data_IF_880917421982
#
_entry.id   IF_880917421982
#
_cell.length_a   1.000
_cell.length_b   1.000
_cell.length_c   1.000
_cell.angle_alpha   90.00
_cell.angle_beta   90.00
_cell.angle_gamma   90.00
#
_symmetry.space_group_name_H-M   'P 1'
#
loop_
_entity.id
_entity.type
_entity.pdbx_description
1 polymer ?
#
# COMPACT_ATOMS: atom_id res chain seq x y z
N UNK A 1 -11.58 1.28 -8.72
CA UNK A 1 -12.45 1.42 -7.47
C UNK A 1 -12.49 2.91 -6.88
N UNK A 2 -13.55 3.79 -6.17
CA UNK A 2 -12.87 4.86 -5.30
C UNK A 2 -13.09 5.17 -3.66
N UNK A 3 -11.74 4.95 -2.94
CA UNK A 3 -11.71 4.69 -1.57
C UNK A 3 -11.89 6.56 -0.96
N UNK A 4 -12.90 6.97 -1.26
CA UNK A 4 -13.06 8.46 -0.06
C UNK A 4 -12.00 7.99 1.16
N UNK A 5 -10.86 8.45 1.83
CA UNK A 5 -10.34 8.47 2.76
C UNK A 5 -10.59 9.49 3.72
N UNK A 6 -12.20 9.67 4.29
CA UNK A 6 -13.02 10.25 5.27
C UNK A 6 -13.01 9.60 6.54
N UNK A 7 -11.88 10.37 7.59
CA UNK A 7 -12.14 9.97 8.51
C UNK A 7 -13.25 10.17 9.16
N UNK A 8 -13.93 9.42 9.93
CA UNK A 8 -15.21 9.98 10.62
C UNK A 8 -15.74 11.34 11.23
N UNK A 9 -14.49 12.05 11.68
CA UNK A 9 -14.11 13.23 12.26
C UNK A 9 -14.41 14.74 11.10
N UNK A 10 -15.78 15.42 11.36
CA UNK A 10 -16.02 16.62 10.13
C UNK A 10 -14.86 17.77 10.10
N UNK A 11 -13.92 17.06 9.81
CA UNK A 11 -12.48 17.69 9.33
C UNK A 11 -11.65 16.19 7.93
N UNK A 12 -11.71 16.70 7.07
CA UNK A 12 -10.41 15.89 6.29
C UNK A 12 -9.46 15.19 6.78
N UNK A 13 -9.52 14.14 7.11
CA UNK A 13 -8.49 13.41 7.64
C UNK A 13 -6.95 13.48 7.05
N UNK A 14 -6.03 14.16 7.65
CA UNK A 14 -4.94 14.48 6.61
C UNK A 14 -3.56 13.59 6.70
N UNK A 15 -3.35 13.53 5.79
CA UNK A 15 -1.99 12.27 5.55
C UNK A 15 -1.13 12.72 5.90
N UNK A 16 -0.06 12.04 6.78
CA UNK A 16 1.04 12.87 7.31
C UNK A 16 2.09 12.30 6.13
N UNK A 17 3.02 13.27 6.03
CA UNK A 17 4.35 12.74 4.47
C UNK A 17 5.20 12.68 5.65
N UNK A 18 5.95 11.26 5.74
CA UNK A 18 7.05 10.86 6.72
C UNK A 18 8.12 10.36 6.07
N UNK A 19 9.18 10.71 5.85
CA UNK A 19 10.59 10.23 5.39
C UNK A 19 10.94 8.99 6.34
N UNK A 20 10.87 8.97 7.46
CA UNK A 20 11.17 8.18 8.30
C UNK A 20 10.88 6.74 8.57
N UNK A 21 9.81 6.43 7.67
CA UNK A 21 8.77 5.28 7.38
C UNK A 21 9.08 4.83 6.32
N UNK A 22 9.29 3.51 5.83
CA UNK A 22 9.66 3.14 4.62
C UNK A 22 8.14 2.26 4.23
N UNK A 23 7.15 2.14 5.30
CA UNK A 23 5.73 1.59 5.30
C UNK A 23 4.53 3.15 5.13
N UNK A 24 4.00 2.79 3.95
CA UNK A 24 2.54 3.70 4.50
C UNK A 24 1.46 2.46 5.27
N UNK A 25 1.65 3.53 6.22
CA UNK A 25 0.38 3.43 7.04
C UNK A 25 -1.14 3.43 6.87
N UNK A 26 -2.06 2.43 6.97
CA UNK A 26 -3.68 3.30 6.42
C UNK A 26 -4.17 2.59 8.20
N UNK A 27 -5.34 3.26 8.15
CA UNK A 27 -6.03 2.33 9.42
C UNK A 27 -7.06 1.01 8.42
N UNK A 28 -6.36 -0.07 9.87
CA UNK A 28 -6.58 -1.67 9.63
C UNK A 28 -7.79 -1.51 8.66
N UNK A 29 -8.90 -1.44 8.55
CA UNK A 29 -10.05 -1.33 7.55
C UNK A 29 -9.69 -0.86 5.95
N UNK A 30 -8.88 0.07 5.64
CA UNK A 30 -8.81 0.78 4.81
C UNK A 30 -7.92 -0.16 4.45
N UNK A 31 -6.57 -0.97 4.85
CA UNK A 31 -5.84 -1.55 4.34
C UNK A 31 -6.14 -3.02 4.36
N UNK A 32 -6.94 -3.45 4.84
CA UNK A 32 -7.95 -4.58 4.45
C UNK A 32 -7.90 -5.14 3.23
N UNK A 33 -9.13 -3.61 2.98
CA UNK A 33 -9.46 -3.11 1.43
C UNK A 33 -8.93 -3.30 0.53
N UNK A 34 -7.87 -2.26 0.58
CA UNK A 34 -6.81 -2.63 -0.13
C UNK A 34 -5.61 -3.59 -0.68
N UNK A 35 -5.77 -3.74 0.63
CA UNK A 35 -4.76 -5.37 0.31
C UNK A 35 -5.02 -6.42 -0.34
N UNK A 36 -6.74 -6.48 -0.58
CA UNK A 36 -7.75 -7.61 -0.81
C UNK A 36 -7.69 -7.39 -2.32
N UNK A 37 -7.80 -6.03 -2.89
CA UNK A 37 -7.75 -5.18 -3.93
C UNK A 37 -6.61 -6.22 -5.04
N UNK A 38 -5.60 -5.60 -3.92
CA UNK A 38 -4.08 -5.67 -4.42
C UNK A 38 -3.90 -7.34 -4.72
N UNK A 39 -4.13 -8.19 -4.08
CA UNK A 39 -4.62 -9.95 -4.24
C UNK A 39 -5.17 -10.03 -5.45
N UNK A 40 -5.88 -9.31 -5.70
CA UNK A 40 -7.15 -9.86 -6.87
C UNK A 40 -6.43 -9.08 -8.01
N UNK A 41 -5.83 -7.79 -8.23
CA UNK A 41 -5.05 -7.46 -9.29
C UNK A 41 -3.99 -8.19 -9.76
N UNK A 42 -3.12 -9.25 -8.71
CA UNK A 42 -1.93 -9.60 -9.04
C UNK A 42 -2.43 -11.48 -9.44
N UNK A 43 -2.40 -11.63 -10.44
CA UNK A 43 -2.44 -13.30 -10.65
C UNK A 43 -1.35 -14.01 -10.97
N UNK A 44 -1.63 -15.17 -10.49
CA UNK A 44 -0.28 -16.28 -10.99
C UNK A 44 0.93 -16.38 -10.10
N UNK A 45 1.10 -15.27 -9.16
CA UNK A 45 2.20 -15.88 -8.79
C UNK A 45 2.27 -16.07 -6.97
N UNK A 46 3.23 -17.02 -6.36
CA UNK A 46 2.95 -17.54 -5.53
C UNK A 46 3.06 -16.42 -4.29
N UNK A 47 2.17 -16.75 -2.85
CA UNK A 47 2.64 -16.05 -2.24
C UNK A 47 3.88 -16.30 -1.50
N UNK A 48 4.94 -15.22 -1.12
CA UNK A 48 6.39 -15.03 -0.36
C UNK A 48 5.98 -15.04 1.28
N UNK A 49 6.51 -14.54 2.13
CA UNK A 49 6.78 -14.04 3.21
C UNK A 49 8.03 -12.69 3.61
N UNK A 50 7.56 -11.53 4.11
CA UNK A 50 8.55 -10.90 4.73
C UNK A 50 9.69 -11.83 5.31
N UNK A 51 10.79 -11.90 5.21
CA UNK A 51 12.02 -12.43 6.56
C UNK A 51 12.10 -11.67 7.70
N UNK A 52 11.37 -10.47 7.43
CA UNK A 52 11.26 -9.45 8.93
C UNK A 52 9.78 -9.60 9.61
N UNK A 53 9.05 -9.75 8.82
CA UNK A 53 7.71 -10.14 9.39
C UNK A 53 6.86 -8.16 9.73
N UNK A 54 7.50 -7.31 8.58
CA UNK A 54 6.58 -6.21 8.86
C UNK A 54 5.37 -6.16 7.74
N UNK A 55 5.45 -6.91 6.83
CA UNK A 55 4.52 -6.82 5.55
C UNK A 55 3.89 -8.01 5.29
N UNK A 56 2.46 -8.04 5.15
CA UNK A 56 1.67 -9.03 5.35
C UNK A 56 1.27 -9.56 3.87
N UNK A 57 1.70 -8.86 2.77
CA UNK A 57 1.37 -9.04 1.37
C UNK A 57 2.82 -9.37 0.86
N UNK A 58 3.42 -10.46 0.45
CA UNK A 58 4.48 -10.47 -0.14
C UNK A 58 4.21 -11.83 -1.27
N UNK A 59 5.08 -11.64 -2.59
CA UNK A 59 5.04 -12.96 -3.67
C UNK A 59 6.77 -13.51 -3.64
N UNK A 60 6.22 -14.10 -4.31
CA UNK A 60 7.65 -15.03 -4.94
C UNK A 60 7.79 -14.45 -6.56
N UNK A 61 8.90 -13.87 -6.40
CA UNK A 61 9.27 -13.29 -8.15
C UNK A 61 11.11 -12.64 -7.50
N UNK A 62 11.27 -12.73 -9.07
CA UNK A 62 12.66 -12.40 -9.11
C UNK A 62 12.80 -11.52 -10.17
N UNK A 63 11.33 -11.04 -10.90
CA UNK A 63 11.06 -10.64 -11.57
C UNK A 63 10.09 -8.83 -10.58
N UNK A 64 11.14 -7.82 -11.72
CA UNK A 64 10.13 -6.58 -10.99
C UNK A 64 8.48 -6.89 -11.99
N UNK A 65 8.35 -7.17 -13.02
CA UNK A 65 7.39 -7.17 -14.00
C UNK A 65 6.28 -7.35 -13.50
N UNK A 66 6.10 -7.92 -12.73
CA UNK A 66 4.92 -7.59 -11.37
C UNK A 66 4.00 -5.86 -11.66
N UNK A 67 4.99 -5.55 -11.96
CA UNK A 67 4.70 -3.94 -12.13
C UNK A 67 3.52 -3.46 -13.20
N UNK A 68 3.19 -4.33 -14.12
CA UNK A 68 1.84 -4.36 -14.83
C UNK A 68 1.15 -4.64 -14.56
N UNK A 69 0.89 -6.11 -13.55
CA UNK A 69 -0.02 -6.91 -13.03
C UNK A 69 -0.73 -6.03 -11.51
N UNK A 70 -0.04 -5.26 -10.74
CA UNK A 70 -0.78 -4.28 -9.71
C UNK A 70 -1.57 -3.22 -10.13
N UNK A 71 -2.31 -3.21 -9.30
CA UNK A 71 -3.39 -1.90 -9.87
C UNK A 71 -3.04 -0.90 -9.33
N UNK A 72 -2.76 0.34 -10.02
CA UNK A 72 -1.97 1.51 -9.80
C UNK A 72 -3.55 2.58 -8.74
N UNK A 73 -2.48 2.60 -7.47
CA UNK A 73 -3.30 3.05 -6.62
C UNK A 73 -2.98 5.07 -6.98
N UNK A 74 -4.39 5.33 -6.62
CA UNK A 74 -3.83 6.98 -7.07
C UNK A 74 -4.43 7.49 -5.62
N UNK A 75 -3.53 8.44 -5.37
CA UNK A 75 -4.28 9.33 -3.99
C UNK A 75 -4.85 10.46 -4.76
N UNK A 76 -5.93 10.76 -4.52
CA UNK A 76 -6.57 12.22 -4.37
C UNK A 76 -6.66 13.15 -3.45
N UNK A 77 -6.24 14.36 -3.92
CA UNK A 77 -5.95 15.14 -2.64
C UNK A 77 -6.59 16.56 -2.89
N UNK A 78 -7.66 16.75 -1.63
CA UNK A 78 -8.86 17.75 -1.89
C UNK A 78 -9.23 18.71 -2.57
N UNK A 79 -8.02 19.82 -2.46
CA UNK A 79 -7.77 21.45 -3.24
C UNK A 79 -7.18 20.09 -4.64
N UNK A 80 -7.29 19.51 -4.93
CA UNK A 80 -6.55 18.85 -6.47
C UNK A 80 -5.60 18.47 -6.47
N UNK A 81 -5.15 17.48 -7.78
CA UNK A 81 -4.05 16.48 -7.81
C UNK A 81 -4.00 15.06 -7.32
N UNK A 82 -3.77 14.15 -8.17
CA UNK A 82 -3.42 13.09 -8.09
C UNK A 82 -2.66 12.62 -8.34
N UNK A 83 -1.85 11.94 -7.06
CA UNK A 83 -0.27 10.59 -7.20
C UNK A 83 -0.83 9.81 -7.52
N UNK A 84 -0.14 9.25 -8.74
CA UNK A 84 -0.20 7.63 -9.18
C UNK A 84 1.17 7.07 -8.68
N UNK A 85 0.32 6.37 -7.73
CA UNK A 85 1.60 5.03 -7.12
C UNK A 85 1.45 3.97 -7.82
N UNK A 86 2.12 3.66 -8.94
CA UNK A 86 2.78 2.37 -9.83
C UNK A 86 3.49 1.24 -8.69
N UNK A 87 3.24 0.24 -9.24
CA UNK A 87 3.97 -0.57 -8.37
C UNK A 87 5.51 -0.85 -8.20
N UNK A 88 6.17 -0.03 -8.44
CA UNK A 88 7.69 0.46 -7.92
C UNK A 88 7.65 1.83 -6.72
N UNK A 89 6.49 2.38 -6.73
CA UNK A 89 6.16 2.88 -5.76
C UNK A 89 5.52 2.31 -4.45
N UNK A 90 4.76 0.79 -4.49
CA UNK A 90 3.96 0.18 -3.52
C UNK A 90 4.51 -1.13 -3.17
N UNK A 91 5.54 -1.52 -4.28
CA UNK A 91 6.07 -2.89 -3.78
C UNK A 91 7.85 -2.85 -3.34
N UNK A 92 8.17 -3.34 -2.29
CA UNK A 92 9.58 -3.32 -1.96
C UNK A 92 9.63 -4.88 -2.18
N UNK A 93 11.23 -4.95 -2.84
CA UNK A 93 12.07 -6.60 -2.64
C UNK A 93 12.75 -6.53 -1.30
N UNK A 94 12.32 -7.59 -0.75
CA UNK A 94 13.23 -7.70 0.33
C UNK A 94 14.08 -8.94 0.55
N UNK A 95 13.77 -9.89 -0.43
CA UNK A 95 15.02 -11.00 -1.13
C UNK A 95 15.14 -10.88 -2.24
N UNK A 96 16.36 -11.77 -2.89
CA UNK A 96 16.06 -11.67 -4.14
C UNK A 96 15.16 -12.31 -4.94
N UNK A 97 14.02 -12.75 -3.95
CA UNK A 97 13.27 -14.22 -4.59
C UNK A 97 11.90 -13.12 -4.20
N UNK A 98 11.51 -12.40 -3.35
CA UNK A 98 10.19 -11.85 -2.74
C UNK A 98 10.30 -10.50 -2.52
N UNK A 99 8.76 -10.23 -2.83
CA UNK A 99 8.76 -8.62 -3.34
C UNK A 99 7.18 -8.82 -2.75
N UNK A 100 7.64 -7.24 -2.05
CA UNK A 100 6.14 -7.10 -0.34
C UNK A 100 5.15 -5.66 -0.94
N UNK A 101 4.23 -6.03 -0.78
CA UNK A 101 3.55 -4.67 -0.87
C UNK A 101 4.02 -3.90 0.46
N UNK A 102 4.38 -2.56 0.33
CA UNK A 102 4.94 -1.80 0.97
C UNK A 102 3.68 -0.30 1.66
N UNK A 103 2.63 -1.72 2.50
CA UNK A 103 1.46 -0.69 2.94
C UNK A 103 1.22 -1.75 4.45
N UNK A 104 0.86 -1.12 5.41
CA UNK A 104 0.72 -1.79 6.72
C UNK A 104 -0.68 -0.85 7.43
N UNK A 105 -1.41 -2.10 7.62
CA UNK A 105 -2.29 -1.34 9.38
C UNK A 105 -1.83 -0.58 10.29
N UNK A 106 -2.70 0.13 10.69
CA UNK A 106 -2.78 1.06 12.25
C UNK A 106 -3.96 0.77 12.67
N UNK A 107 -3.56 1.05 13.89
CA UNK A 107 -4.98 1.04 14.89
C UNK A 107 -5.44 2.05 15.20
N UNK A 108 -4.82 2.92 14.61
CA UNK A 108 -5.36 4.59 14.57
C UNK A 108 -6.05 4.80 13.80
N UNK A 109 -7.64 4.96 13.90
CA UNK A 109 -8.71 5.34 13.00
C UNK A 109 -8.29 6.44 12.64
N UNK A 110 -7.77 7.37 12.66
CA UNK A 110 -7.31 8.97 12.39
C UNK A 110 -5.73 9.04 11.53
N UNK A 111 -4.89 7.85 11.76
CA UNK A 111 -3.87 8.65 11.18
C UNK A 111 -3.39 7.64 9.93
N UNK A 112 -3.46 8.45 9.22
CA UNK A 112 -2.81 8.21 7.89
C UNK A 112 -1.16 8.33 7.38
N UNK A 113 -0.52 7.71 7.46
CA UNK A 113 1.36 8.12 7.18
C UNK A 113 1.34 7.31 6.14
N UNK A 114 1.96 8.55 5.27
CA UNK A 114 2.77 7.95 3.43
C UNK A 114 3.95 8.21 4.12
N UNK A 115 4.67 6.62 3.43
CA UNK A 115 5.72 6.69 3.69
C UNK A 115 6.80 6.76 2.69
N UNK A 116 8.26 6.26 2.62
CA UNK A 116 9.32 6.36 1.06
C UNK A 116 9.86 4.98 1.09
#
# INVERSE_FOLDING_TARGET
>A
MKFDLASSSKKGGNMIIDSGTMLTYLPTKLYKALETIMIKSIKNLEFGKDPNGYMSLCYKTKSDDIMGAAEVITLHFEEGGDLELKSVNTFLRVTEDVLCFAFGPTDEDDLLIFGF
#
